data_IF_257714717938
#
_entry.id   IF_257714717938
#
_cell.length_a   1.000
_cell.length_b   1.000
_cell.length_c   1.000
_cell.angle_alpha   90.00
_cell.angle_beta   90.00
_cell.angle_gamma   90.00
#
_symmetry.space_group_name_H-M   'P 1'
#
loop_
_entity.id
_entity.type
_entity.pdbx_description
1 polymer ?
#
# COMPACT_ATOMS: atom_id res chain seq x y z
N UNK A 1 7.40 -0.66 22.01
CA UNK A 1 6.38 1.02 21.26
C UNK A 1 6.34 2.04 22.39
N UNK A 2 6.88 2.95 21.89
CA UNK A 2 6.39 4.37 22.72
C UNK A 2 5.34 4.99 22.79
N UNK A 3 4.64 5.42 23.82
CA UNK A 3 3.10 5.98 23.91
C UNK A 3 3.35 7.00 22.98
N UNK A 4 4.20 7.80 22.74
CA UNK A 4 4.42 9.30 22.12
C UNK A 4 4.41 9.07 20.68
N UNK A 5 4.82 7.61 19.57
CA UNK A 5 5.01 7.62 18.52
C UNK A 5 3.31 7.14 18.39
N UNK A 6 3.36 6.72 18.89
CA UNK A 6 1.41 6.15 18.74
C UNK A 6 0.38 7.52 18.37
N UNK A 7 0.83 8.46 19.19
CA UNK A 7 0.09 9.92 19.53
C UNK A 7 0.41 10.77 18.34
N UNK A 8 1.72 11.03 17.54
CA UNK A 8 2.24 11.38 16.22
C UNK A 8 1.53 10.72 15.23
N UNK A 9 1.02 9.60 15.14
CA UNK A 9 0.27 8.46 13.91
C UNK A 9 -1.05 9.08 13.83
N UNK A 10 -1.44 8.71 15.81
CA UNK A 10 -3.05 9.23 15.32
C UNK A 10 -3.54 11.01 14.82
N UNK A 11 -2.75 11.82 15.25
CA UNK A 11 -3.09 12.64 15.11
C UNK A 11 -2.67 13.33 13.68
N UNK A 12 -1.60 12.48 12.98
CA UNK A 12 -1.33 12.74 11.81
C UNK A 12 -2.68 12.00 10.68
N UNK A 13 -3.20 10.74 10.90
CA UNK A 13 -3.87 10.37 10.62
C UNK A 13 -5.07 11.25 10.68
N UNK A 14 -6.01 11.82 11.70
CA UNK A 14 -6.58 12.63 11.99
C UNK A 14 -6.53 13.96 10.41
N UNK A 15 -5.61 14.13 10.69
CA UNK A 15 -5.23 15.66 9.98
C UNK A 15 -5.13 15.52 8.24
N UNK A 16 -4.77 13.98 8.27
CA UNK A 16 -5.13 13.39 6.87
C UNK A 16 -6.57 12.96 6.42
N UNK A 17 -7.49 12.59 7.01
CA UNK A 17 -8.82 12.64 7.23
C UNK A 17 -9.47 13.95 6.79
N UNK A 18 -8.91 15.38 7.17
CA UNK A 18 -9.74 16.62 7.10
C UNK A 18 -9.52 17.16 5.26
N UNK A 19 -8.42 16.37 5.03
CA UNK A 19 -8.32 16.73 3.59
C UNK A 19 -8.94 16.59 2.43
N UNK A 20 -9.89 17.19 1.62
CA UNK A 20 -11.06 16.99 0.81
C UNK A 20 -10.68 16.03 -0.54
N UNK A 21 -11.58 15.13 -0.92
CA UNK A 21 -11.54 14.03 -1.59
C UNK A 21 -10.52 15.00 -2.66
N UNK A 22 -9.81 13.86 -3.01
CA UNK A 22 -8.90 13.45 -3.76
C UNK A 22 -9.32 13.59 -5.34
N UNK A 23 -9.11 14.30 -6.26
CA UNK A 23 -9.49 14.61 -7.02
C UNK A 23 -8.15 14.22 -8.32
N UNK A 24 -8.65 13.28 -8.97
CA UNK A 24 -8.03 12.49 -9.79
C UNK A 24 -7.06 13.50 -11.17
N UNK A 25 -7.97 15.12 -11.79
CA UNK A 25 -7.38 15.35 -12.35
C UNK A 25 -6.10 16.41 -11.43
N UNK A 26 -6.44 16.54 -10.65
CA UNK A 26 -5.91 17.43 -9.74
C UNK A 26 -3.90 16.43 -9.69
N UNK A 27 -4.10 15.01 -8.92
CA UNK A 27 -3.40 14.28 -9.11
C UNK A 27 -2.48 14.31 -10.53
N UNK A 28 -2.88 14.25 -11.47
CA UNK A 28 -2.31 14.49 -12.63
C UNK A 28 -1.97 15.85 -13.20
N UNK A 29 -2.37 16.60 -13.03
CA UNK A 29 -1.81 17.75 -13.02
C UNK A 29 -0.56 18.27 -12.59
N UNK A 30 -0.15 17.57 -10.96
CA UNK A 30 0.91 17.22 -10.27
C UNK A 30 1.81 16.68 -11.00
N UNK A 31 1.35 15.75 -11.95
CA UNK A 31 2.94 15.48 -12.60
C UNK A 31 3.31 16.12 -13.75
N UNK A 32 2.53 17.01 -14.39
CA UNK A 32 2.88 17.95 -15.51
C UNK A 32 3.15 19.14 -15.11
N UNK A 33 2.95 19.64 -13.74
CA UNK A 33 3.46 21.16 -13.83
C UNK A 33 5.44 21.43 -13.53
N UNK A 34 5.51 19.87 -13.18
CA UNK A 34 7.19 19.92 -13.01
C UNK A 34 7.94 20.36 -14.33
N UNK A 35 6.97 19.25 -15.25
CA UNK A 35 7.40 19.27 -16.38
C UNK A 35 7.32 20.93 -17.58
N UNK A 36 6.24 21.48 -17.11
CA UNK A 36 5.94 22.30 -17.60
C UNK A 36 7.12 23.83 -17.29
N UNK A 37 7.21 23.60 -15.88
CA UNK A 37 7.80 24.55 -14.81
C UNK A 37 8.75 24.81 -15.93
N UNK A 38 9.97 23.16 -15.96
CA UNK A 38 10.99 23.18 -16.63
C UNK A 38 10.62 23.52 -17.85
N UNK A 39 10.38 23.58 -19.03
CA UNK A 39 10.02 23.89 -20.12
C UNK A 39 10.04 25.60 -20.21
N UNK A 40 8.93 25.83 -19.23
CA UNK A 40 9.17 27.82 -19.53
C UNK A 40 10.17 27.97 -18.58
N UNK A 41 11.24 27.59 -18.07
CA UNK A 41 12.58 28.12 -17.65
C UNK A 41 13.45 28.06 -18.64
N UNK A 42 13.62 26.73 -19.56
CA UNK A 42 14.00 26.85 -20.31
C UNK A 42 13.66 27.66 -21.48
N UNK A 43 12.45 27.53 -21.75
CA UNK A 43 12.29 28.44 -23.19
C UNK A 43 12.19 30.09 -22.63
N UNK A 44 12.36 30.31 -21.52
CA UNK A 44 12.94 31.74 -21.00
C UNK A 44 14.62 32.26 -20.97
N UNK A 45 14.96 31.29 -21.20
CA UNK A 45 16.71 31.27 -21.08
C UNK A 45 16.81 31.49 -19.85
N UNK A 46 16.10 31.33 -18.41
CA UNK A 46 16.67 31.68 -17.24
C UNK A 46 18.14 30.72 -17.03
N UNK A 47 18.78 31.65 -16.16
CA UNK A 47 19.81 31.39 -15.39
C UNK A 47 20.04 29.79 -15.37
N UNK A 48 20.73 28.80 -15.32
CA UNK A 48 20.68 27.38 -15.15
C UNK A 48 21.03 27.16 -13.62
N UNK A 49 21.35 27.81 -12.69
CA UNK A 49 21.79 27.91 -11.08
C UNK A 49 20.07 28.36 -10.75
N UNK A 50 19.37 29.18 -11.18
CA UNK A 50 18.08 29.20 -10.72
C UNK A 50 16.80 27.91 -11.13
N UNK A 51 17.19 27.40 -12.27
CA UNK A 51 16.51 26.34 -12.84
C UNK A 51 16.49 24.93 -12.11
N UNK A 52 17.88 24.31 -11.91
CA UNK A 52 18.25 24.18 -10.92
C UNK A 52 17.15 23.69 -9.95
N UNK A 53 17.60 25.10 -9.14
CA UNK A 53 17.25 24.98 -7.45
C UNK A 53 15.49 24.86 -7.44
N UNK A 54 14.45 25.57 -8.49
CA UNK A 54 13.15 25.48 -8.73
C UNK A 54 12.57 24.36 -9.14
N UNK A 55 13.01 23.44 -9.95
CA UNK A 55 12.65 22.54 -10.27
C UNK A 55 12.82 21.30 -9.63
N UNK A 56 13.69 21.36 -8.55
CA UNK A 56 14.48 20.55 -7.52
C UNK A 56 13.03 20.55 -6.47
N UNK A 57 13.18 22.38 -5.76
CA UNK A 57 11.90 22.07 -5.05
C UNK A 57 10.52 21.77 -5.76
N UNK A 58 10.17 22.13 -6.71
CA UNK A 58 8.93 21.45 -7.53
C UNK A 58 9.17 19.98 -7.52
N UNK A 59 9.93 19.58 -7.79
CA UNK A 59 9.84 17.94 -7.78
C UNK A 59 9.69 17.48 -6.15
N UNK A 60 10.50 17.84 -5.18
CA UNK A 60 9.93 17.73 -3.81
C UNK A 60 8.41 17.92 -3.60
N UNK A 61 7.87 19.03 -3.49
CA UNK A 61 6.56 19.46 -3.20
C UNK A 61 5.64 18.23 -4.33
N UNK A 62 6.04 17.89 -5.76
CA UNK A 62 5.27 16.87 -5.86
C UNK A 62 5.25 15.45 -5.24
N UNK A 63 6.49 15.19 -4.85
CA UNK A 63 6.55 13.75 -3.90
C UNK A 63 6.13 14.20 -2.46
N UNK A 64 6.32 15.07 -2.07
CA UNK A 64 5.33 15.19 -0.62
C UNK A 64 3.97 15.15 -0.86
N UNK A 65 3.60 15.96 -1.82
CA UNK A 65 1.97 15.59 -2.18
C UNK A 65 1.40 14.47 -2.29
N UNK A 66 2.63 13.89 -3.12
CA UNK A 66 2.81 12.29 -3.73
C UNK A 66 1.82 11.19 -2.54
N UNK A 67 3.27 11.49 -1.64
CA UNK A 67 3.25 10.69 -0.57
C UNK A 67 2.51 10.53 0.62
N UNK A 68 1.98 11.74 0.95
CA UNK A 68 0.55 12.28 2.07
C UNK A 68 -0.48 12.11 1.53
N UNK A 69 -0.97 12.79 -0.09
CA UNK A 69 -2.23 12.90 0.31
C UNK A 69 -2.74 11.76 -1.15
N UNK A 70 -1.97 11.72 -2.27
CA UNK A 70 -2.49 10.21 -3.05
C UNK A 70 -2.00 9.46 -2.72
N UNK A 71 -1.03 8.84 -2.06
CA UNK A 71 -0.46 7.69 -1.51
C UNK A 71 -1.59 7.22 -0.81
N UNK A 72 -1.90 7.34 0.83
CA UNK A 72 -2.95 7.23 1.39
C UNK A 72 -4.69 7.18 0.78
N UNK A 73 -4.52 8.50 -0.21
CA UNK A 73 -6.04 8.50 -0.76
C UNK A 73 -6.31 7.68 -1.78
N UNK A 74 -5.60 7.39 -3.26
CA UNK A 74 -5.99 6.72 -4.09
C UNK A 74 -5.28 5.15 -3.62
N UNK A 75 -4.33 4.33 -3.22
CA UNK A 75 -4.00 3.04 -2.90
C UNK A 75 -4.19 2.76 -1.69
N UNK A 76 -3.99 3.75 -0.41
CA UNK A 76 -4.14 3.34 0.60
C UNK A 76 -2.75 3.04 1.47
N UNK A 77 -1.52 3.32 0.34
CA UNK A 77 -0.30 2.80 1.17
C UNK A 77 0.67 4.28 1.27
N UNK A 78 1.17 3.78 2.33
CA UNK A 78 2.11 4.87 2.87
C UNK A 78 3.77 4.63 3.31
N UNK A 79 4.66 5.05 2.91
CA UNK A 79 6.15 4.79 3.62
C UNK A 79 6.52 5.82 4.30
N UNK A 80 6.89 5.57 6.05
CA UNK A 80 7.34 6.61 6.44
C UNK A 80 9.08 5.42 7.33
N UNK A 81 10.00 6.70 7.87
CA UNK A 81 10.63 6.30 8.73
C UNK A 81 10.40 5.92 10.08
N UNK A 82 10.80 4.62 10.65
CA UNK A 82 10.62 4.39 12.22
C UNK A 82 11.40 3.17 12.61
N UNK A 83 12.37 3.43 13.31
CA UNK A 83 13.34 3.00 13.91
C UNK A 83 12.85 1.84 14.62
N UNK A 84 11.89 1.93 15.44
CA UNK A 84 11.42 1.05 16.69
C UNK A 84 10.64 -0.15 15.38
N UNK A 85 9.76 -0.09 14.45
CA UNK A 85 9.44 -1.14 13.86
C UNK A 85 10.47 -1.57 12.50
N UNK A 86 11.20 -1.17 11.95
CA UNK A 86 11.95 -1.62 10.91
C UNK A 86 13.44 -1.68 11.76
N UNK A 87 14.03 -1.90 12.50
CA UNK A 87 15.59 -2.14 12.58
C UNK A 87 16.89 -2.56 12.03
N UNK A 88 16.10 -2.68 10.94
CA UNK A 88 17.02 -2.97 9.49
C UNK A 88 17.67 -1.50 8.96
N UNK A 89 18.45 -1.03 8.65
CA UNK A 89 18.43 0.06 7.77
C UNK A 89 17.90 -0.26 6.09
N UNK A 90 16.85 0.94 5.41
CA UNK A 90 17.31 2.00 6.01
C UNK A 90 16.36 2.57 7.10
N UNK A 91 15.34 1.31 7.81
CA UNK A 91 14.30 1.92 8.92
C UNK A 91 12.93 2.41 8.37
N UNK A 92 12.40 1.67 7.23
CA UNK A 92 11.28 2.36 6.27
C UNK A 92 10.09 1.22 6.61
N UNK A 93 9.03 2.03 7.32
CA UNK A 93 7.87 0.45 7.55
C UNK A 93 6.88 1.14 6.53
N UNK A 94 6.34 0.46 5.57
CA UNK A 94 5.04 0.30 4.82
C UNK A 94 4.18 0.53 5.17
N UNK A 95 3.03 1.03 5.52
CA UNK A 95 1.98 1.00 5.79
C UNK A 95 1.14 0.63 4.42
N UNK A 96 -0.39 -0.40 4.80
CA UNK A 96 -1.00 -0.81 3.91
C UNK A 96 -2.67 -0.27 4.58
N UNK A 97 -3.91 0.82 4.49
CA UNK A 97 -4.83 -0.08 4.86
C UNK A 97 -5.30 -0.84 5.10
N UNK A 98 -5.87 -0.70 6.26
CA UNK A 98 -6.53 -2.44 6.93
C UNK A 98 -8.19 -2.70 6.03
N UNK A 99 -8.33 -3.77 6.04
CA UNK A 99 -10.04 -4.39 5.58
C UNK A 99 -11.06 -3.32 6.51
N UNK A 100 -11.92 -2.82 5.55
CA UNK A 100 -12.76 -3.05 4.83
C UNK A 100 -11.96 -2.08 3.24
N UNK A 101 -11.12 -1.13 3.41
CA UNK A 101 -10.52 -0.67 2.45
C UNK A 101 -9.86 -1.60 1.51
N UNK A 102 -10.46 -1.07 0.30
CA UNK A 102 -10.35 -1.71 -1.01
C UNK A 102 -10.19 -0.44 -1.90
N UNK A 103 -9.11 -0.52 -2.42
CA UNK A 103 -8.71 0.44 -3.35
C UNK A 103 -9.37 0.34 -4.61
N UNK A 104 -10.32 0.88 -5.23
CA UNK A 104 -10.86 0.84 -6.58
C UNK A 104 -9.69 1.04 -7.36
N UNK A 105 -10.20 -0.21 -8.72
CA UNK A 105 -9.04 -0.26 -9.58
C UNK A 105 -8.71 0.74 -10.21
N UNK A 106 -9.57 1.70 -10.88
CA UNK A 106 -9.46 2.73 -11.65
C UNK A 106 -8.37 3.32 -10.56
N UNK A 107 -8.43 3.98 -9.40
CA UNK A 107 -8.04 4.90 -8.95
C UNK A 107 -6.56 4.12 -8.05
N UNK A 108 -6.48 2.80 -8.81
CA UNK A 108 -4.93 2.19 -8.17
C UNK A 108 -4.29 2.57 -9.81
N UNK A 109 -4.90 2.41 -10.57
CA UNK A 109 -3.99 2.40 -12.24
C UNK A 109 -3.95 4.05 -12.19
N UNK A 110 -4.57 4.87 -12.00
CA UNK A 110 -4.52 6.00 -11.76
C UNK A 110 -2.88 6.76 -11.32
N UNK A 111 -3.26 6.32 -10.19
CA UNK A 111 -1.94 6.44 -9.06
C UNK A 111 -0.27 5.90 -10.05
N UNK A 112 -0.53 4.31 -9.99
CA UNK A 112 0.76 4.01 -10.54
C UNK A 112 1.19 4.73 -11.81
N UNK A 113 -0.16 4.59 -12.93
CA UNK A 113 0.15 5.03 -14.30
C UNK A 113 1.05 6.74 -14.20
N UNK A 114 0.57 7.59 -13.03
CA UNK A 114 0.71 9.08 -12.94
C UNK A 114 2.13 8.86 -12.56
N UNK A 115 2.44 7.63 -11.46
CA UNK A 115 3.91 7.65 -10.70
C UNK A 115 5.04 7.21 -11.80
N UNK A 116 4.52 6.43 -12.98
CA UNK A 116 5.77 5.99 -13.52
C UNK A 116 5.50 6.77 -14.77
N UNK A 117 4.58 7.41 -15.14
CA UNK A 117 4.26 8.82 -15.84
C UNK A 117 5.73 10.03 -15.73
N UNK A 118 5.67 10.14 -14.27
CA UNK A 118 6.54 11.28 -14.00
C UNK A 118 8.44 11.06 -14.71
N UNK A 119 8.83 10.12 -14.06
CA UNK A 119 10.34 9.58 -14.51
C UNK A 119 9.95 9.55 -15.83
N UNK A 120 9.20 8.99 -16.62
CA UNK A 120 9.19 8.68 -18.26
C UNK A 120 9.17 10.54 -18.89
N UNK A 121 8.40 11.14 -18.49
CA UNK A 121 8.46 12.79 -18.68
C UNK A 121 9.54 13.35 -18.59
N UNK A 122 10.37 12.74 -17.81
CA UNK A 122 11.70 13.26 -17.53
C UNK A 122 12.47 13.19 -18.19
N UNK A 123 12.13 11.72 -18.58
CA UNK A 123 13.35 10.86 -19.63
C UNK A 123 13.40 11.49 -20.99
N UNK A 124 12.12 11.88 -22.05
CA UNK A 124 11.72 11.87 -23.19
C UNK A 124 12.35 13.84 -22.22
N UNK A 125 12.35 14.52 -21.63
CA UNK A 125 12.10 15.66 -22.07
C UNK A 125 13.68 16.09 -21.98
N UNK A 126 14.57 14.71 -21.66
CA UNK A 126 15.83 14.88 -21.61
C UNK A 126 16.32 14.87 -23.07
N UNK A 127 15.54 13.73 -23.57
CA UNK A 127 16.25 13.76 -24.76
C UNK A 127 15.98 15.02 -26.04
N UNK A 128 14.83 15.80 -25.67
CA UNK A 128 14.18 17.10 -26.39
C UNK A 128 15.44 18.01 -25.60
N UNK A 129 15.28 18.11 -24.76
CA UNK A 129 16.68 19.36 -24.19
C UNK A 129 17.88 19.29 -24.35
N UNK A 130 18.33 17.83 -25.09
CA UNK A 130 19.88 17.67 -25.28
C UNK A 130 19.84 17.79 -26.68
N UNK A 131 18.64 18.45 -27.43
CA UNK A 131 18.86 18.28 -29.52
C UNK A 131 18.53 19.92 -28.96
N UNK A 132 17.73 20.60 -28.30
CA UNK A 132 17.00 22.00 -28.67
C UNK A 132 18.10 23.12 -27.58
N UNK A 133 18.39 22.89 -26.20
CA UNK A 133 19.35 23.66 -25.53
C UNK A 133 20.73 23.05 -25.32
N UNK A 134 20.73 22.26 -25.65
CA UNK A 134 22.50 21.62 -25.11
C UNK A 134 22.57 20.83 -23.48
N UNK A 135 23.87 20.09 -23.82
CA UNK A 135 24.19 19.17 -22.20
C UNK A 135 23.82 19.85 -21.13
N UNK A 136 23.59 20.88 -20.62
CA UNK A 136 23.20 21.28 -19.49
C UNK A 136 22.12 21.00 -18.74
N UNK A 137 20.84 20.89 -19.34
CA UNK A 137 19.58 20.56 -18.77
C UNK A 137 19.56 19.28 -18.93
N UNK A 138 20.31 18.85 -19.11
CA UNK A 138 20.76 16.82 -19.02
C UNK A 138 20.48 16.73 -17.63
N UNK A 139 21.28 17.66 -16.76
CA UNK A 139 21.87 17.30 -15.33
C UNK A 139 20.36 17.33 -14.34
N UNK A 140 19.67 18.67 -14.95
CA UNK A 140 18.41 18.54 -14.43
C UNK A 140 17.94 17.16 -14.23
N UNK A 141 17.22 16.61 -15.75
CA UNK A 141 16.36 16.10 -15.98
C UNK A 141 16.59 14.65 -15.29
N UNK A 142 17.88 14.07 -14.93
CA UNK A 142 18.64 12.97 -14.86
C UNK A 142 18.65 13.55 -13.18
N UNK A 143 18.73 14.33 -12.44
CA UNK A 143 18.79 14.66 -11.10
C UNK A 143 16.76 14.66 -10.76
N UNK A 144 15.93 14.84 -11.62
CA UNK A 144 14.67 15.12 -11.49
C UNK A 144 13.84 13.49 -12.00
N UNK A 145 14.51 12.85 -12.42
CA UNK A 145 14.55 11.51 -12.78
C UNK A 145 14.68 9.97 -11.93
N UNK A 146 15.62 10.48 -11.27
CA UNK A 146 16.43 9.77 -10.13
C UNK A 146 15.23 9.87 -9.07
N UNK A 147 15.06 10.98 -8.61
CA UNK A 147 14.31 11.24 -7.60
C UNK A 147 12.87 10.75 -7.71
N UNK A 148 12.62 11.00 -8.96
CA UNK A 148 11.15 10.31 -9.24
C UNK A 148 10.86 8.49 -9.26
N UNK A 149 12.36 8.30 -9.56
CA UNK A 149 12.07 6.74 -9.71
C UNK A 149 12.87 6.59 -8.26
N UNK A 150 13.15 7.03 -7.48
CA UNK A 150 13.55 6.26 -6.06
C UNK A 150 12.17 6.72 -5.39
N UNK A 151 11.04 7.36 -5.59
CA UNK A 151 9.82 7.64 -4.93
C UNK A 151 8.90 6.37 -5.91
N UNK A 152 8.89 6.30 -6.88
CA UNK A 152 8.03 4.70 -7.63
C UNK A 152 8.84 3.38 -6.88
N UNK A 153 9.83 3.53 -6.71
CA UNK A 153 10.96 2.03 -5.97
C UNK A 153 10.42 1.56 -4.97
N UNK A 154 9.94 2.90 -3.66
CA UNK A 154 9.20 3.01 -2.60
C UNK A 154 8.24 2.92 -2.30
N UNK A 155 7.14 2.75 -3.22
CA UNK A 155 6.12 2.57 -3.71
C UNK A 155 5.65 1.37 -4.01
N UNK A 156 6.64 0.64 -5.05
CA UNK A 156 6.71 -0.91 -5.58
C UNK A 156 7.19 -1.61 -4.03
N UNK A 157 8.13 -0.88 -3.61
CA UNK A 157 8.23 -1.97 -2.40
C UNK A 157 7.01 -2.07 -1.19
N UNK A 158 6.08 -0.75 -0.77
CA UNK A 158 5.05 -0.46 0.22
C UNK A 158 4.20 -2.07 -0.53
N UNK A 159 4.01 -1.67 -1.77
CA UNK A 159 2.76 -2.66 -2.77
C UNK A 159 2.80 -4.35 -2.25
N UNK A 160 4.16 -4.82 -2.75
CA UNK A 160 4.73 -6.05 -2.42
C UNK A 160 4.76 -6.13 -0.53
N UNK A 161 4.91 -5.24 0.09
CA UNK A 161 5.06 -5.59 1.73
C UNK A 161 3.59 -6.03 2.02
N UNK A 162 2.49 -5.24 1.44
CA UNK A 162 0.84 -5.30 1.73
C UNK A 162 0.90 -5.86 0.90
N UNK A 163 1.26 -6.94 0.31
CA UNK A 163 0.51 -8.10 -0.59
C UNK A 163 1.17 -9.42 0.27
N UNK A 164 2.55 -9.31 1.23
CA UNK A 164 2.68 -10.25 1.36
C UNK A 164 2.24 -10.52 3.03
N UNK A 165 1.68 -9.37 3.65
CA UNK A 165 1.02 -8.95 4.81
C UNK A 165 -0.45 -10.02 4.68
N UNK A 166 -1.32 -9.70 3.50
CA UNK A 166 -2.31 -10.01 3.32
C UNK A 166 -2.23 -11.43 2.67
N UNK A 167 -1.50 -12.12 2.43
CA UNK A 167 -1.32 -13.27 1.88
C UNK A 167 -1.01 -13.95 3.44
N UNK A 168 -0.48 -13.89 3.72
CA UNK A 168 0.01 -14.25 5.37
C UNK A 168 -0.78 -14.52 6.46
N UNK A 169 -1.96 -12.99 6.23
CA UNK A 169 -3.30 -13.14 7.15
C UNK A 169 -4.43 -14.23 6.32
N UNK A 170 -4.02 -14.02 5.36
CA UNK A 170 -5.34 -15.08 4.37
C UNK A 170 -5.03 -16.85 4.64
N UNK A 171 -3.56 -17.03 4.94
CA UNK A 171 -3.23 -18.26 5.08
C UNK A 171 -3.76 -18.53 6.75
N UNK A 172 -3.23 -17.58 7.18
CA UNK A 172 -3.70 -18.11 8.64
C UNK A 172 -5.54 -18.11 8.86
N UNK A 173 -6.09 -17.71 8.43
CA UNK A 173 -7.75 -17.63 8.83
C UNK A 173 -7.92 -18.74 8.19
N UNK A 174 -7.36 -19.05 6.56
CA UNK A 174 -7.83 -20.85 6.11
C UNK A 174 -6.40 -21.82 6.92
N UNK A 175 -5.74 -21.52 7.68
CA UNK A 175 -5.60 -22.41 8.82
C UNK A 175 -6.50 -22.86 9.94
N UNK A 176 -6.65 -21.43 10.53
CA UNK A 176 -7.79 -21.51 11.47
C UNK A 176 -9.37 -21.85 11.01
N UNK A 177 -9.36 -21.81 10.10
CA UNK A 177 -10.70 -22.81 9.71
C UNK A 177 -10.32 -24.25 9.13
N UNK A 178 -9.42 -24.55 8.70
CA UNK A 178 -8.81 -26.17 8.80
C UNK A 178 -9.03 -26.99 9.84
N UNK A 179 -8.15 -26.43 11.15
CA UNK A 179 -8.63 -27.04 12.71
C UNK A 179 -9.77 -26.50 12.85
N UNK A 180 -10.65 -26.02 12.23
CA UNK A 180 -12.59 -25.70 13.19
C UNK A 180 -13.18 -26.65 12.26
N UNK A 181 -12.55 -26.77 11.18
CA UNK A 181 -13.21 -27.95 10.68
C UNK A 181 -12.92 -29.26 11.03
N UNK A 182 -11.48 -29.70 11.06
CA UNK A 182 -11.21 -31.13 12.11
C UNK A 182 -11.68 -30.90 13.03
N UNK A 183 -12.05 -30.09 14.23
CA UNK A 183 -12.51 -30.22 15.41
C UNK A 183 -13.68 -30.44 15.26
N UNK A 184 -14.46 -29.94 14.07
CA UNK A 184 -15.87 -30.16 14.05
C UNK A 184 -16.24 -31.29 13.48
N UNK A 185 -15.52 -31.91 12.57
CA UNK A 185 -15.50 -33.49 12.14
C UNK A 185 -15.03 -34.19 13.14
N UNK A 186 -14.25 -34.09 14.07
CA UNK A 186 -13.98 -35.14 15.48
C UNK A 186 -14.92 -35.39 16.16
N UNK A 187 -15.77 -33.80 16.52
CA UNK A 187 -16.81 -34.19 17.29
C UNK A 187 -18.19 -34.59 16.87
N UNK A 188 -18.25 -34.73 15.65
CA UNK A 188 -19.43 -35.54 14.56
C UNK A 188 -19.15 -36.95 14.83
N UNK A 189 -17.45 -37.55 14.28
CA UNK A 189 -17.09 -38.86 14.37
C UNK A 189 -17.19 -39.51 15.68
N UNK A 190 -16.96 -38.46 17.06
CA UNK A 190 -17.03 -38.84 18.09
C UNK A 190 -19.02 -39.01 19.01
N UNK A 191 -19.72 -38.13 18.06
CA UNK A 191 -21.13 -38.23 18.61
C UNK A 191 -21.78 -39.02 17.82
N UNK A 192 -21.10 -40.11 16.50
CA UNK A 192 -21.69 -40.99 16.27
C UNK A 192 -21.17 -42.43 16.65
N UNK A 193 -19.86 -42.35 17.47
CA UNK A 193 -19.51 -43.51 18.07
C UNK A 193 -19.89 -43.86 19.33
N UNK A 194 -20.73 -42.84 20.12
CA UNK A 194 -21.45 -43.04 21.63
C UNK A 194 -22.99 -43.25 20.77
N UNK A 195 -23.13 -43.27 20.26
CA UNK A 195 -25.12 -43.81 20.00
C UNK A 195 -24.32 -45.28 19.97
N UNK A 196 -23.63 -46.28 19.26
CA UNK A 196 -23.64 -46.94 19.26
C UNK A 196 -23.22 -47.67 20.09
N UNK A 197 -22.49 -47.72 21.65
CA UNK A 197 -22.02 -47.91 22.70
C UNK A 197 -23.59 -48.10 23.82
N UNK A 198 -24.67 -47.96 23.26
CA UNK A 198 -25.63 -47.89 23.95
C UNK A 198 -26.65 -48.68 23.95
N UNK A 199 -26.50 -49.33 22.77
CA UNK A 199 -28.25 -50.30 22.40
C UNK A 199 -27.40 -51.94 23.02
N UNK A 200 -27.18 -52.20 23.44
CA UNK A 200 -26.98 -53.97 23.58
C UNK A 200 -26.85 -53.81 25.66
N UNK A 201 -27.89 -53.34 26.44
CA UNK A 201 -28.12 -53.95 27.46
C UNK A 201 -29.47 -53.12 27.31
N UNK A 202 -30.67 -53.70 27.13
CA UNK A 202 -32.12 -53.60 28.63
C UNK A 202 -33.20 -54.35 27.80
N UNK A 203 -33.25 -56.13 27.67
CA UNK A 203 -34.36 -56.86 27.04
C UNK A 203 -34.53 -57.97 27.88
N UNK A 204 -34.12 -58.31 28.88
CA UNK A 204 -34.56 -59.05 29.60
C UNK A 204 -35.34 -59.06 31.28
N UNK A 205 -36.42 -58.90 31.18
CA UNK A 205 -37.17 -59.21 31.97
C UNK A 205 -39.11 -59.06 31.55
N UNK A 206 -39.74 -59.75 30.92
CA UNK A 206 -40.99 -60.41 31.62
C UNK A 206 -41.65 -61.34 30.89
N UNK A 207 -41.80 -62.76 31.15
CA UNK A 207 -43.63 -62.59 30.91
C UNK A 207 -43.14 -63.93 31.67
N UNK A 208 -44.30 -65.00 32.32
CA UNK A 208 -44.73 -65.34 32.93
C UNK A 208 -45.61 -65.65 34.12
N UNK A 209 -47.16 -64.95 34.33
CA UNK A 209 -47.79 -65.19 35.06
C UNK A 209 -48.93 -66.50 35.41
N UNK A 210 -48.82 -67.14 36.27
CA UNK A 210 -49.85 -68.03 36.66
C UNK A 210 -50.29 -68.80 36.22
N UNK A 211 -49.90 -70.21 36.69
CA UNK A 211 -51.49 -71.16 37.52
C UNK A 211 -50.89 -72.59 38.52
N UNK A 212 -51.77 -72.42 39.21
CA UNK A 212 -51.80 -73.73 40.17
C UNK A 212 -50.49 -74.93 40.18
#
# INVERSE_FOLDING_TARGET
MNHSDQQELMTENERSSLIPGTSKPSYIALRVIPLLSAFFLSYFHAPISISIIFVFIICFIDIYITKEHFGIGLVGLRWYRNKSESPKFPNIVYYSKPLPFVASTIDSNIFWLGLLLSPVGWIISAVFYCYFYGSRWLLICCGAAAINLMNFSAFMRCHNAGKEQADSIARTLLLDKNVSFQVAKEENELSSTSEEETEDEDEEDKTTVLKA
#
